data_IF_195551586871
#
_entry.id   IF_195551586871
#
_cell.length_a   1.000
_cell.length_b   1.000
_cell.length_c   1.000
_cell.angle_alpha   90.00
_cell.angle_beta   90.00
_cell.angle_gamma   90.00
#
_symmetry.space_group_name_H-M   'P 1'
#
loop_
_entity.id
_entity.type
_entity.pdbx_description
1 polymer ?
#
# COMPACT_ATOMS: atom_id res chain seq x y z
N UNK A 1 -20.82 -30.30 -9.70
CA UNK A 1 -19.53 -29.79 -9.86
C UNK A 1 -19.36 -28.92 -8.99
N UNK A 2 -18.41 -29.37 -7.79
CA UNK A 2 -18.08 -28.74 -6.48
C UNK A 2 -16.98 -27.63 -7.02
N UNK A 3 -17.56 -26.12 -7.46
CA UNK A 3 -16.51 -24.98 -7.40
C UNK A 3 -16.31 -24.25 -6.21
N UNK A 4 -14.88 -25.40 -5.52
CA UNK A 4 -14.70 -24.51 -4.45
C UNK A 4 -14.09 -23.09 -4.80
N UNK A 5 -14.90 -22.22 -4.61
CA UNK A 5 -14.27 -20.77 -4.29
C UNK A 5 -13.31 -20.63 -3.31
N UNK A 6 -12.46 -21.04 -3.66
CA UNK A 6 -10.83 -20.71 -2.86
C UNK A 6 -10.98 -18.93 -2.88
N UNK A 7 -11.64 -18.92 -2.21
CA UNK A 7 -11.01 -16.88 -1.26
C UNK A 7 -9.83 -17.75 -1.27
N UNK A 8 -8.98 -16.60 -2.12
CA UNK A 8 -7.39 -16.28 -1.81
C UNK A 8 -7.62 -15.67 -0.89
N UNK A 9 -7.88 -15.96 0.82
CA UNK A 9 -7.55 -15.28 1.78
C UNK A 9 -5.72 -14.54 2.14
N UNK A 10 -5.29 -14.09 1.14
CA UNK A 10 -3.82 -13.50 1.09
C UNK A 10 -4.10 -12.65 2.38
N UNK A 11 -2.92 -12.60 2.42
CA UNK A 11 -2.38 -11.39 3.50
C UNK A 11 -2.50 -10.40 3.22
N UNK A 12 -3.01 -8.93 3.38
CA UNK A 12 -3.63 -8.09 2.65
C UNK A 12 -1.78 -6.80 2.51
N UNK A 13 -0.89 -7.85 3.60
CA UNK A 13 0.56 -7.17 3.70
C UNK A 13 1.08 -7.76 2.94
N UNK A 14 0.82 -8.69 2.30
CA UNK A 14 1.40 -9.44 1.19
C UNK A 14 1.22 -8.86 -0.71
N UNK A 15 -0.18 -8.01 -0.49
CA UNK A 15 -0.36 -6.98 -1.80
C UNK A 15 0.56 -5.93 -1.98
N UNK A 16 1.48 -6.19 -2.98
CA UNK A 16 2.70 -4.84 -3.60
C UNK A 16 1.86 -4.20 -4.56
N UNK A 17 1.77 -3.03 -4.02
CA UNK A 17 1.90 -1.87 -3.79
C UNK A 17 2.25 -1.19 -4.85
N UNK A 18 2.34 -1.16 -6.31
CA UNK A 18 3.16 -0.61 -7.99
C UNK A 18 2.37 1.15 -8.02
N UNK A 19 1.73 1.17 -7.74
CA UNK A 19 0.56 2.73 -7.89
C UNK A 19 -0.44 2.96 -6.98
N UNK A 20 -0.78 4.11 -7.24
CA UNK A 20 -2.50 5.03 -6.58
C UNK A 20 -3.39 3.82 -6.99
N UNK A 21 -3.46 3.47 -8.05
CA UNK A 21 -4.66 2.44 -8.68
C UNK A 21 -4.24 1.17 -8.12
N UNK A 22 -3.48 0.59 -7.65
CA UNK A 22 -3.37 -0.81 -6.49
C UNK A 22 -4.44 -0.36 -5.88
N UNK A 23 -4.03 0.48 -4.87
CA UNK A 23 -4.89 0.96 -3.76
C UNK A 23 -6.59 0.58 -3.59
N UNK A 24 -6.77 0.99 -4.86
CA UNK A 24 -8.26 0.94 -5.42
C UNK A 24 -8.20 -0.03 -5.51
N UNK A 25 -7.83 -0.65 -6.30
CA UNK A 25 -7.62 -2.41 -7.13
C UNK A 25 -8.01 -3.35 -5.85
N UNK A 26 -7.47 -3.28 -4.49
CA UNK A 26 -6.85 -3.81 -3.38
C UNK A 26 -7.67 -2.94 -2.37
N UNK A 27 -8.71 -2.31 -2.45
CA UNK A 27 -9.12 -1.50 -1.73
C UNK A 27 -10.21 -2.97 -0.72
N UNK A 28 -10.41 -3.88 -0.89
CA UNK A 28 -11.35 -4.97 -0.27
C UNK A 28 -10.51 -5.89 0.44
N UNK A 29 -9.44 -5.88 -0.04
CA UNK A 29 -8.35 -5.98 0.62
C UNK A 29 -7.59 -5.67 2.02
N UNK A 30 -7.27 -4.58 1.60
CA UNK A 30 -6.86 -3.48 2.71
C UNK A 30 -7.73 -3.20 3.65
N UNK A 31 -9.16 -3.33 3.51
CA UNK A 31 -9.82 -2.82 4.35
C UNK A 31 -9.84 -4.20 5.42
N UNK A 32 -9.38 -5.80 5.36
CA UNK A 32 -8.81 -6.29 6.38
C UNK A 32 -7.77 -6.32 7.33
N UNK A 33 -7.09 -5.00 7.01
CA UNK A 33 -5.84 -4.56 8.00
C UNK A 33 -6.39 -3.96 9.42
N UNK A 34 -5.69 -3.85 10.40
CA UNK A 34 -5.84 -3.30 11.49
C UNK A 34 -6.11 -2.05 11.21
N UNK A 35 -7.17 -0.77 12.00
CA UNK A 35 -7.02 0.46 12.01
C UNK A 35 -5.98 0.82 12.43
N UNK A 36 -5.11 0.53 13.45
CA UNK A 36 -3.37 1.05 13.13
C UNK A 36 -2.99 0.97 11.81
N UNK A 37 -2.75 -0.01 11.30
CA UNK A 37 -2.12 -0.45 10.01
C UNK A 37 -2.41 0.29 9.09
N UNK A 38 -3.95 0.63 9.11
CA UNK A 38 -4.63 1.22 7.90
C UNK A 38 -4.16 2.94 8.04
N UNK A 39 -3.81 3.53 9.21
CA UNK A 39 -3.77 4.69 9.45
C UNK A 39 -2.19 4.65 8.98
N UNK A 40 -0.78 4.18 9.58
CA UNK A 40 0.26 3.75 9.28
C UNK A 40 0.42 3.62 7.93
N UNK A 41 -0.21 2.89 7.01
CA UNK A 41 0.09 2.82 5.87
C UNK A 41 -0.92 4.11 5.03
N UNK A 42 -1.76 4.67 5.79
CA UNK A 42 -2.16 6.20 4.96
C UNK A 42 -0.85 7.06 4.97
N UNK A 43 -0.44 7.58 6.26
CA UNK A 43 0.76 8.21 6.36
C UNK A 43 1.91 7.87 5.60
N UNK A 44 2.31 6.51 5.77
CA UNK A 44 3.51 6.22 4.32
C UNK A 44 2.67 6.71 2.79
N UNK A 45 1.97 6.61 2.68
CA UNK A 45 1.22 6.96 1.36
C UNK A 45 1.67 8.26 0.90
N UNK A 46 0.75 8.86 2.07
CA UNK A 46 0.88 10.77 2.12
C UNK A 46 2.35 10.94 1.97
N UNK A 47 3.35 10.27 2.77
CA UNK A 47 4.47 10.86 3.32
C UNK A 47 4.95 11.00 1.43
N UNK A 48 5.22 9.43 1.20
CA UNK A 48 5.74 9.21 -0.27
C UNK A 48 5.13 10.02 -1.67
N UNK A 49 3.80 10.17 -1.57
CA UNK A 49 3.56 11.44 -2.48
C UNK A 49 3.74 12.56 -2.01
N UNK A 50 3.69 12.86 -1.06
CA UNK A 50 4.51 14.44 -0.81
C UNK A 50 5.99 14.50 -1.06
N UNK A 51 6.52 13.80 -0.82
CA UNK A 51 8.32 13.61 -0.50
C UNK A 51 8.51 13.95 -2.64
N UNK A 52 7.60 12.36 -3.13
CA UNK A 52 7.61 12.96 -4.92
C UNK A 52 7.07 13.58 -5.36
N UNK A 53 6.35 14.99 -4.92
CA UNK A 53 6.35 15.81 -5.36
C UNK A 53 6.80 17.23 -4.91
N UNK A 54 8.43 17.16 -4.69
CA UNK A 54 9.61 18.10 -4.70
C UNK A 54 9.01 19.21 -5.95
N UNK A 55 9.03 20.27 -5.12
CA UNK A 55 8.40 21.57 -6.24
C UNK A 55 9.69 21.28 -7.62
N UNK A 56 10.51 20.75 -7.90
CA UNK A 56 11.49 20.77 -9.24
C UNK A 56 11.90 19.23 -9.82
N UNK A 57 11.15 18.30 -9.09
CA UNK A 57 11.13 17.10 -10.07
C UNK A 57 9.94 16.68 -10.62
N UNK A 58 10.71 16.61 -12.19
CA UNK A 58 9.47 16.36 -13.24
C UNK A 58 8.44 15.27 -12.38
N UNK A 59 7.05 15.36 -12.11
CA UNK A 59 6.50 13.86 -12.02
C UNK A 59 6.60 13.20 -12.59
N UNK A 60 7.22 12.09 -12.48
CA UNK A 60 8.11 10.68 -13.19
C UNK A 60 6.52 9.75 -12.86
N UNK A 61 5.71 9.79 -14.20
CA UNK A 61 5.01 9.20 -14.70
C UNK A 61 5.05 7.49 -14.41
N UNK A 62 6.11 7.19 -14.23
CA UNK A 62 6.61 5.54 -13.88
C UNK A 62 6.79 5.15 -12.23
N UNK A 63 6.78 6.76 -11.80
CA UNK A 63 6.82 5.87 -10.29
C UNK A 63 5.70 5.10 -9.92
N UNK A 64 6.24 4.15 -8.98
CA UNK A 64 6.27 2.99 -8.79
C UNK A 64 6.57 2.54 -7.42
N UNK A 65 5.28 2.74 -6.08
CA UNK A 65 5.90 2.07 -5.01
C UNK A 65 6.89 1.18 -5.16
N UNK A 66 6.74 0.20 -5.40
CA UNK A 66 7.37 -1.08 -5.57
C UNK A 66 7.43 -1.81 -4.53
N UNK A 67 6.61 -2.03 -3.58
CA UNK A 67 6.76 -2.30 -1.88
C UNK A 67 5.53 -2.99 -2.22
N UNK A 68 5.66 -3.94 -0.73
CA UNK A 68 4.44 -4.87 -0.24
C UNK A 68 3.55 -3.93 1.10
N UNK A 69 2.46 -3.75 0.92
CA UNK A 69 1.55 -3.54 2.19
C UNK A 69 2.55 -3.10 3.20
N UNK A 70 3.09 -4.61 4.01
CA UNK A 70 3.79 -4.92 5.30
C UNK A 70 5.42 -3.92 5.06
N UNK A 71 5.68 -4.01 4.03
CA UNK A 71 6.92 -3.41 4.24
C UNK A 71 6.55 -1.85 4.52
N UNK A 72 5.46 -1.45 3.81
CA UNK A 72 5.08 -0.01 3.76
C UNK A 72 4.93 0.21 5.34
N UNK A 73 3.99 -0.35 6.16
CA UNK A 73 3.95 -0.25 7.34
C UNK A 73 5.09 -0.33 8.16
N UNK A 74 6.32 -1.27 7.94
CA UNK A 74 7.32 -1.63 8.68
C UNK A 74 7.91 -0.27 8.27
N UNK A 75 8.32 0.10 7.29
CA UNK A 75 9.31 1.20 7.06
C UNK A 75 8.45 2.57 7.78
N UNK A 76 7.31 2.88 7.38
CA UNK A 76 6.67 3.98 8.20
C UNK A 76 6.79 3.76 10.00
N UNK A 77 6.65 2.40 10.50
CA UNK A 77 6.66 2.62 12.08
C UNK A 77 8.35 2.18 12.37
N UNK A 78 8.74 2.58 11.60
CA UNK A 78 10.68 2.73 12.07
C UNK A 78 10.65 4.14 12.31
N UNK A 79 10.10 5.08 10.79
CA UNK A 79 9.97 6.50 10.89
C UNK A 79 9.43 7.08 12.15
N UNK A 80 8.05 6.29 13.05
CA UNK A 80 7.94 6.69 14.06
C UNK A 80 8.39 6.39 15.47
N UNK A 81 9.77 5.64 15.42
CA UNK A 81 10.48 5.78 16.79
C UNK A 81 11.63 6.06 16.89
#
# INVERSE_FOLDING_TARGET
>A
MRKLLTFFFGDPKEVILQSKHDIQKHAGKLSRLSEEEREILTDYLSYTEMNERLPNSEKNPNYHYGISVGQAIEKQKYHMN
#
